data_IF_759690761893
#
_entry.id   IF_759690761893
#
_cell.length_a   1.000
_cell.length_b   1.000
_cell.length_c   1.000
_cell.angle_alpha   90.00
_cell.angle_beta   90.00
_cell.angle_gamma   90.00
#
_symmetry.space_group_name_H-M   'P 1'
#
loop_
_entity.id
_entity.type
_entity.pdbx_description
1 polymer ?
#
# COMPACT_ATOMS: atom_id res chain seq x y z
N UNK A 1 -12.52 -11.30 -3.43
CA UNK A 1 -12.67 -10.56 -1.33
C UNK A 1 -13.40 -9.53 -1.40
N UNK A 2 -13.94 -9.00 -0.34
CA UNK A 2 -14.32 -7.64 -0.07
C UNK A 2 -13.54 -7.10 1.16
N UNK A 3 -12.36 -5.60 0.85
CA UNK A 3 -11.55 -5.50 1.28
C UNK A 3 -12.23 -4.69 2.38
N UNK A 4 -12.32 -4.04 3.63
CA UNK A 4 -12.53 -3.41 4.68
C UNK A 4 -11.70 -2.50 5.23
N UNK A 5 -11.27 -1.17 5.35
CA UNK A 5 -10.76 -0.57 6.73
C UNK A 5 -10.26 -0.75 7.40
N UNK A 6 -9.27 -1.07 8.09
CA UNK A 6 -8.86 -1.54 9.65
C UNK A 6 -8.00 -2.92 9.02
N UNK A 7 -8.59 -3.87 8.21
CA UNK A 7 -7.67 -5.52 7.58
C UNK A 7 -5.82 -5.36 7.79
N UNK A 8 -5.38 -5.54 8.30
CA UNK A 8 -4.09 -6.19 7.95
C UNK A 8 -3.69 -7.51 7.52
N UNK A 9 -2.84 -7.06 6.50
CA UNK A 9 -1.94 -8.52 5.94
C UNK A 9 -0.94 -8.76 5.59
N UNK A 10 -0.64 -9.93 5.93
CA UNK A 10 0.44 -10.64 5.87
C UNK A 10 1.04 -10.60 4.49
N UNK A 11 1.87 -10.47 3.63
CA UNK A 11 2.58 -11.11 2.37
C UNK A 11 4.11 -11.68 2.84
N UNK A 12 4.54 -13.24 2.28
CA UNK A 12 5.44 -13.60 2.10
C UNK A 12 6.69 -12.88 1.83
N UNK A 13 7.48 -13.35 2.51
CA UNK A 13 9.50 -12.92 2.04
C UNK A 13 9.26 -13.46 0.82
N UNK A 14 10.25 -12.57 -0.11
CA UNK A 14 10.48 -13.06 -1.81
C UNK A 14 12.17 -13.30 -1.65
N UNK A 15 12.91 -13.90 -2.21
CA UNK A 15 14.68 -13.54 -2.54
C UNK A 15 14.64 -12.30 -2.51
N UNK A 16 14.47 -11.10 -2.90
CA UNK A 16 15.11 -10.00 -2.41
C UNK A 16 14.30 -9.22 -1.62
N UNK A 17 13.11 -9.58 -0.90
CA UNK A 17 12.01 -8.89 0.04
C UNK A 17 11.74 -9.46 0.85
N UNK A 18 11.58 -8.60 2.33
CA UNK A 18 11.05 -9.15 3.56
C UNK A 18 10.15 -9.15 2.99
N UNK A 19 9.45 -10.15 4.45
CA UNK A 19 8.15 -10.49 4.53
C UNK A 19 7.40 -9.00 4.94
N UNK A 20 6.08 -8.65 4.76
CA UNK A 20 5.69 -7.45 4.89
C UNK A 20 4.12 -7.63 5.64
N UNK A 21 3.69 -6.19 6.09
CA UNK A 21 2.96 -6.44 7.08
C UNK A 21 1.60 -5.13 6.81
N UNK A 22 1.03 -5.29 5.89
CA UNK A 22 0.48 -3.99 4.82
C UNK A 22 -1.21 -4.18 5.88
N UNK A 23 -1.65 -2.98 6.51
CA UNK A 23 -2.69 -2.15 6.62
C UNK A 23 -3.31 -1.32 5.90
N UNK A 24 -4.71 -1.71 5.86
CA UNK A 24 -5.54 -1.04 4.87
C UNK A 24 -5.86 0.61 5.47
N UNK A 25 -5.77 1.16 5.39
CA UNK A 25 -5.81 2.56 6.17
C UNK A 25 -6.97 3.49 5.29
N UNK A 26 -7.59 3.08 4.14
CA UNK A 26 -8.32 3.89 3.31
C UNK A 26 -8.34 3.12 2.16
N UNK A 27 -9.62 3.48 1.32
CA UNK A 27 -10.77 2.92 -0.02
C UNK A 27 -11.21 3.82 -0.48
N UNK A 28 -10.49 4.24 -1.52
CA UNK A 28 -11.30 5.31 -2.61
C UNK A 28 -11.95 4.64 -3.70
N UNK A 29 -12.70 4.80 -3.57
CA UNK A 29 -13.97 4.45 -5.13
C UNK A 29 -13.37 5.39 -6.76
N UNK A 30 -13.21 4.38 -7.55
CA UNK A 30 -13.09 5.12 -9.06
C UNK A 30 -14.11 6.76 -8.56
N UNK A 31 -15.12 6.63 -8.73
CA UNK A 31 -15.71 7.71 -8.40
C UNK A 31 -14.90 8.68 -7.54
N UNK A 32 -15.27 8.66 -6.33
CA UNK A 32 -14.25 9.51 -5.54
C UNK A 32 -12.99 10.31 -5.95
N UNK A 33 -12.43 9.46 -6.82
CA UNK A 33 -11.10 9.31 -7.09
C UNK A 33 -11.04 10.30 -8.91
N UNK A 34 -11.95 10.64 -9.07
CA UNK A 34 -12.55 11.35 -10.16
C UNK A 34 -12.46 10.68 -11.86
N UNK A 35 -12.46 9.03 -11.46
CA UNK A 35 -12.63 8.06 -12.88
C UNK A 35 -14.11 7.57 -13.02
N UNK A 36 -13.52 6.37 -14.20
CA UNK A 36 -15.16 5.93 -14.66
C UNK A 36 -15.37 5.20 -13.26
N UNK A 37 -16.65 4.64 -12.95
CA UNK A 37 -16.86 3.67 -11.40
C UNK A 37 -16.99 2.52 -11.92
N UNK A 38 -16.63 2.12 -13.49
CA UNK A 38 -16.26 0.79 -13.64
C UNK A 38 -15.14 0.46 -13.24
N UNK A 39 -14.07 1.44 -13.02
CA UNK A 39 -12.90 1.37 -12.53
C UNK A 39 -12.49 0.73 -11.05
N UNK A 40 -11.72 -0.40 -11.00
CA UNK A 40 -12.26 -0.72 -9.05
C UNK A 40 -11.52 -0.13 -8.73
N UNK A 41 -11.69 -0.09 -6.95
CA UNK A 41 -11.55 0.91 -6.12
C UNK A 41 -9.82 0.89 -5.92
N UNK A 42 -9.23 1.84 -5.13
CA UNK A 42 -8.01 2.14 -4.59
C UNK A 42 -7.97 2.13 -3.40
N UNK A 43 -6.94 1.12 -2.86
CA UNK A 43 -6.33 0.37 -1.40
C UNK A 43 -5.62 1.44 -0.85
N UNK A 44 -5.35 2.47 -0.19
CA UNK A 44 -4.50 3.19 0.26
C UNK A 44 -3.94 2.47 1.89
N UNK A 45 -3.05 1.80 1.57
CA UNK A 45 -2.30 0.94 2.71
C UNK A 45 -1.00 1.82 3.66
N UNK A 46 -1.09 1.40 4.54
CA UNK A 46 0.60 1.61 5.23
C UNK A 46 1.06 0.11 4.65
N UNK A 47 2.57 -0.10 4.65
CA UNK A 47 3.28 -0.77 4.60
C UNK A 47 4.59 -1.17 5.88
N UNK A 48 4.96 -1.80 6.52
CA UNK A 48 5.78 -2.61 7.26
C UNK A 48 6.37 -3.94 7.31
N UNK A 49 7.65 -3.58 6.91
CA UNK A 49 8.30 -4.87 6.86
C UNK A 49 8.23 -5.59 8.60
N UNK A 50 8.75 -6.95 8.29
CA UNK A 50 8.43 -7.24 9.76
C UNK A 50 9.67 -6.89 10.33
N UNK A 51 9.75 -7.84 12.04
CA UNK A 51 10.39 -7.12 12.62
C UNK A 51 11.93 -7.80 12.10
N UNK A 52 12.19 -8.32 11.73
CA UNK A 52 13.92 -8.16 11.48
C UNK A 52 14.37 -8.19 10.66
N UNK A 53 13.63 -7.92 9.10
CA UNK A 53 13.87 -6.87 8.25
C UNK A 53 13.91 -5.38 8.91
N UNK A 54 13.27 -4.88 9.79
CA UNK A 54 13.55 -3.41 10.43
C UNK A 54 14.87 -3.52 11.22
N UNK A 55 15.37 -4.53 11.58
CA UNK A 55 16.32 -4.37 12.94
C UNK A 55 17.50 -4.85 11.39
N UNK A 56 17.17 -4.56 9.88
CA UNK A 56 18.01 -4.56 8.94
C UNK A 56 18.08 -3.32 7.90
N UNK A 57 17.52 -2.25 8.95
CA UNK A 57 17.32 -0.86 8.74
C UNK A 57 16.28 -0.93 7.03
N UNK A 58 15.45 -1.61 6.64
CA UNK A 58 14.42 -1.67 5.87
C UNK A 58 13.09 -0.49 6.27
N UNK A 59 13.11 0.31 5.55
CA UNK A 59 12.42 1.55 6.02
C UNK A 59 10.65 1.03 5.67
N UNK A 60 9.98 1.94 6.88
CA UNK A 60 8.27 1.54 6.62
C UNK A 60 7.96 2.83 5.71
N UNK A 61 7.13 2.15 4.48
CA UNK A 61 6.42 3.21 3.90
C UNK A 61 5.04 3.67 4.49
N UNK A 62 5.01 4.94 4.88
CA UNK A 62 4.01 5.43 5.31
C UNK A 62 2.29 5.16 4.87
N UNK A 63 2.21 5.06 3.23
CA UNK A 63 1.14 5.60 2.53
C UNK A 63 1.79 4.36 1.09
N UNK A 64 0.97 3.54 0.53
CA UNK A 64 0.76 3.35 -1.31
C UNK A 64 -0.58 2.80 -1.75
N UNK A 65 -0.74 3.48 -2.73
CA UNK A 65 -2.39 3.37 -3.29
C UNK A 65 -2.21 2.39 -4.49
N UNK A 66 -2.26 1.23 -3.90
CA UNK A 66 -2.74 0.11 -4.84
C UNK A 66 -4.22 -0.25 -5.65
N UNK A 67 -3.93 -0.79 -6.52
CA UNK A 67 -5.26 -0.75 -6.85
C UNK A 67 -6.17 -2.37 -6.58
N UNK A 68 -6.95 -2.50 -6.35
CA UNK A 68 -8.27 -3.36 -5.61
C UNK A 68 -7.62 -4.41 -6.19
N UNK A 69 -7.56 -4.81 -7.71
CA UNK A 69 -7.70 -5.57 -8.81
C UNK A 69 -6.38 -6.61 -8.69
N UNK A 70 -5.33 -5.60 -7.59
CA UNK A 70 -3.68 -6.21 -7.70
C UNK A 70 -3.68 -6.50 -6.35
N UNK A 71 -3.87 -5.90 -5.07
CA UNK A 71 -3.40 -6.23 -4.14
C UNK A 71 -3.00 -7.24 -3.76
N UNK A 72 -3.70 -8.76 -4.23
CA UNK A 72 -3.96 -9.91 -3.50
C UNK A 72 -4.04 -11.22 -5.21
N UNK A 73 -3.60 -10.40 -5.85
CA UNK A 73 -3.85 -10.86 -6.96
C UNK A 73 -3.88 -12.31 -7.65
N UNK A 74 -2.53 -12.54 -6.59
CA UNK A 74 -1.75 -13.64 -6.86
C UNK A 74 -2.29 -14.54 -5.72
N UNK A 75 -2.49 -13.98 -5.10
CA UNK A 75 -3.34 -15.21 -3.16
C UNK A 75 -1.82 -15.22 -2.55
N UNK A 76 -1.06 -14.84 -2.04
CA UNK A 76 -0.15 -14.82 -1.54
C UNK A 76 -0.19 -14.18 -0.83
N UNK A 77 -1.52 -13.26 -0.43
CA UNK A 77 -1.44 -12.07 1.06
C UNK A 77 -2.07 -13.26 1.61
N UNK A 78 -2.14 -12.91 3.08
CA UNK A 78 -3.05 -13.52 4.14
C UNK A 78 -3.78 -12.57 5.38
N UNK A 79 -5.10 -12.68 5.43
CA UNK A 79 -5.59 -11.96 6.24
C UNK A 79 -4.82 -12.25 7.63
N UNK A 80 -4.42 -11.14 8.53
CA UNK A 80 -3.90 -11.86 9.48
C UNK A 80 -5.02 -11.25 10.73
N UNK A 81 -5.31 -9.67 10.77
CA UNK A 81 -6.02 -8.67 11.60
C UNK A 81 -7.27 -7.69 10.85
N UNK A 82 -7.91 -7.61 11.92
CA UNK A 82 -8.99 -6.29 11.34
C UNK A 82 -9.59 -5.48 12.46
N UNK A 83 -9.80 -4.39 12.34
CA UNK A 83 -10.27 -3.40 12.90
C UNK A 83 -9.41 -2.51 13.94
N UNK A 84 -7.78 -2.71 12.72
CA UNK A 84 -6.52 -1.60 13.17
C UNK A 84 -6.63 -0.57 12.62
N UNK A 85 -6.22 0.40 13.25
CA UNK A 85 -6.29 1.67 12.57
C UNK A 85 -4.83 1.89 12.26
N UNK A 86 -4.44 2.79 11.08
CA UNK A 86 -3.01 2.60 10.23
C UNK A 86 -2.04 3.34 11.15
N UNK A 87 -0.84 3.61 10.38
CA UNK A 87 0.23 4.20 11.57
C UNK A 87 -0.28 6.11 11.51
N UNK A 88 0.05 6.42 12.48
CA UNK A 88 0.30 8.24 12.83
C UNK A 88 0.45 8.82 11.92
N UNK A 89 1.30 8.66 10.61
CA UNK A 89 2.08 9.17 9.61
C UNK A 89 1.72 8.75 8.72
N UNK A 90 0.13 7.60 8.20
CA UNK A 90 -0.82 7.31 6.81
C UNK A 90 -1.13 8.70 6.67
N UNK A 91 -1.73 9.46 7.54
CA UNK A 91 -2.85 10.60 7.25
C UNK A 91 -2.25 11.52 6.20
N UNK A 92 -0.71 11.51 6.81
CA UNK A 92 0.26 13.10 6.16
C UNK A 92 0.81 12.05 4.32
N UNK A 93 0.70 11.07 4.53
CA UNK A 93 1.37 10.21 2.98
C UNK A 93 0.22 10.05 2.42
N UNK A 94 -1.43 9.93 2.68
CA UNK A 94 -2.21 9.91 1.64
C UNK A 94 -2.61 11.40 1.55
N UNK A 95 -2.42 12.15 2.15
CA UNK A 95 -2.80 13.42 2.03
C UNK A 95 -1.77 14.20 0.98
N UNK A 96 -0.21 14.03 0.70
CA UNK A 96 0.43 14.49 -0.20
C UNK A 96 0.48 13.76 -1.49
N UNK A 97 -0.24 12.18 -1.46
CA UNK A 97 -0.42 11.76 -2.34
C UNK A 97 -1.57 12.08 -2.92
N UNK A 98 -2.81 12.28 -2.77
CA UNK A 98 -4.19 13.32 -2.67
C UNK A 98 -3.91 13.90 -3.64
N UNK A 99 -3.16 14.97 -2.93
CA UNK A 99 -2.95 16.03 -3.68
C UNK A 99 -2.52 15.93 -4.88
N UNK A 100 -1.22 15.42 -5.13
CA UNK A 100 -0.44 15.28 -5.97
C UNK A 100 -1.30 13.88 -7.31
N UNK A 101 -2.09 13.44 -7.12
CA UNK A 101 -3.05 12.57 -7.77
C UNK A 101 -4.26 13.45 -8.55
N UNK A 102 -4.58 14.52 -7.78
CA UNK A 102 -5.65 15.39 -8.62
C UNK A 102 -5.12 16.57 -9.27
N UNK A 103 -3.86 16.97 -9.07
CA UNK A 103 -3.15 17.59 -9.74
C UNK A 103 -2.54 16.90 -11.23
N UNK A 104 -2.87 15.25 -10.92
CA UNK A 104 -2.50 14.54 -12.58
C UNK A 104 -1.11 14.27 -12.39
N UNK A 105 -0.64 14.46 -10.76
CA UNK A 105 1.01 13.90 -10.79
C UNK A 105 1.46 12.67 -10.24
N UNK A 106 0.29 12.40 -9.59
CA UNK A 106 0.58 10.68 -9.16
C UNK A 106 -0.18 9.80 -9.91
N UNK A 107 0.45 8.08 -9.70
CA UNK A 107 -0.77 7.16 -9.94
C UNK A 107 -0.86 6.41 -9.05
N UNK A 108 -1.40 4.97 -9.32
CA UNK A 108 -2.33 4.42 -8.31
C UNK A 108 -0.86 2.35 -8.96
N UNK A 109 -0.09 2.08 -7.92
CA UNK A 109 0.12 0.75 -8.23
C UNK A 109 -0.76 -0.50 -8.85
N UNK A 110 -0.63 -0.85 -9.99
CA UNK A 110 -1.58 -1.50 -10.69
C UNK A 110 -0.43 -3.29 -10.33
N UNK A 111 0.13 -3.72 -9.30
CA UNK A 111 0.78 -4.55 -8.99
C UNK A 111 0.84 -4.83 -7.31
N UNK A 112 1.07 -5.88 -6.76
CA UNK A 112 1.04 -6.45 -5.43
C UNK A 112 1.57 -5.39 -4.67
N UNK A 113 1.53 -5.72 -2.97
CA UNK A 113 2.12 -4.50 -2.04
C UNK A 113 3.93 -5.16 -2.35
N UNK A 114 4.13 -6.21 -2.20
CA UNK A 114 5.57 -6.26 -2.61
C UNK A 114 6.44 -5.72 -3.50
N UNK A 115 5.81 -5.61 -4.66
CA UNK A 115 6.51 -5.13 -5.50
C UNK A 115 6.16 -3.48 -5.90
N UNK A 116 5.15 -3.27 -5.35
CA UNK A 116 5.11 -1.39 -4.87
C UNK A 116 5.92 -1.27 -3.89
N UNK A 117 6.29 -2.11 -2.85
CA UNK A 117 7.10 -1.71 -1.86
C UNK A 117 8.72 -1.72 -2.35
N UNK A 118 8.75 -2.15 -3.33
CA UNK A 118 9.90 -2.02 -3.69
C UNK A 118 10.57 -0.82 -5.26
N UNK A 119 9.43 -1.12 -5.62
CA UNK A 119 9.32 0.36 -6.55
C UNK A 119 9.45 1.65 -6.02
N UNK A 120 8.65 2.00 -4.55
CA UNK A 120 8.98 2.73 -3.64
C UNK A 120 10.56 3.26 -3.23
N UNK A 121 10.90 1.80 -2.77
CA UNK A 121 12.27 1.81 -2.25
C UNK A 121 13.62 2.35 -3.38
N UNK A 122 13.50 1.83 -4.36
CA UNK A 122 14.10 2.83 -5.69
C UNK A 122 13.90 3.97 -5.67
N UNK A 123 13.05 4.78 -5.52
CA UNK A 123 12.97 5.97 -5.58
C UNK A 123 13.40 6.58 -4.59
N UNK A 124 13.28 5.92 -3.36
CA UNK A 124 13.88 6.84 -2.43
C UNK A 124 15.64 6.70 -2.57
N UNK A 125 16.26 5.48 -2.53
CA UNK A 125 17.34 5.40 -3.20
C UNK A 125 17.72 6.20 -4.18
N UNK A 126 17.20 6.60 -5.44
CA UNK A 126 17.75 7.50 -6.41
C UNK A 126 17.74 9.13 -6.07
N UNK A 127 16.78 9.11 -4.90
CA UNK A 127 16.78 10.64 -4.43
C UNK A 127 17.42 10.96 -2.89
N UNK A 128 18.49 10.68 -2.88
CA UNK A 128 19.66 10.33 -1.61
C UNK A 128 21.05 10.76 -2.44
#
# INVERSE_FOLDING_TARGET
>A
MNYVVGQVWTFPETEDRPQLIVTIGRIDTAAELGADPANSAVLSVSVTPNEEARKLDWPQVAHAPIAETAFNADGSGELVMDGVSPPDDFASGYATWRETFDAGNAGVFTVGPSEAYAAILEIYAETD
#
